data_IF_053445894088
#
_entry.id   IF_053445894088
#
_cell.length_a   1.000
_cell.length_b   1.000
_cell.length_c   1.000
_cell.angle_alpha   90.00
_cell.angle_beta   90.00
_cell.angle_gamma   90.00
#
_symmetry.space_group_name_H-M   'P 1'
#
loop_
_entity.id
_entity.type
_entity.pdbx_description
1 polymer ?
#
# COMPACT_ATOMS: atom_id res chain seq x y z
N UNK A 1 6.82 24.99 29.49
CA UNK A 1 7.76 24.85 29.21
C UNK A 1 7.26 23.46 28.25
N UNK A 2 7.98 23.62 27.20
CA UNK A 2 7.62 23.21 25.56
C UNK A 2 7.27 21.87 25.39
N UNK A 3 6.01 21.74 25.20
CA UNK A 3 5.58 20.27 24.38
C UNK A 3 5.93 20.79 22.77
N UNK A 4 6.69 19.41 22.05
CA UNK A 4 6.66 18.88 21.03
C UNK A 4 5.97 17.96 20.77
N UNK A 5 5.29 17.88 19.42
CA UNK A 5 4.32 16.94 19.05
C UNK A 5 4.75 16.78 17.71
N UNK A 6 5.30 15.65 16.82
CA UNK A 6 5.77 15.26 15.81
C UNK A 6 4.46 14.83 15.06
N UNK A 7 4.47 14.95 13.78
CA UNK A 7 3.42 14.81 12.84
C UNK A 7 4.09 13.15 12.04
N UNK A 8 3.30 12.14 12.55
CA UNK A 8 3.74 10.85 11.75
C UNK A 8 2.51 10.94 10.56
N UNK A 9 3.10 10.84 9.39
CA UNK A 9 1.64 10.27 8.54
C UNK A 9 1.24 8.81 8.46
N UNK A 10 0.13 8.67 8.14
CA UNK A 10 -0.52 7.38 8.05
C UNK A 10 -0.81 7.23 6.64
N UNK A 11 -0.33 6.12 6.06
CA UNK A 11 -1.00 6.12 4.97
C UNK A 11 -2.25 4.68 5.05
N UNK A 12 -3.35 5.42 4.55
CA UNK A 12 -4.68 4.74 4.43
C UNK A 12 -5.14 3.98 3.15
N UNK A 13 -5.07 2.95 2.95
CA UNK A 13 -5.55 2.24 1.45
C UNK A 13 -6.51 1.42 1.80
N UNK A 14 -7.73 1.85 0.98
CA UNK A 14 -8.93 1.54 1.09
C UNK A 14 -8.94 -0.12 -0.44
N UNK A 15 -9.44 -0.63 -0.22
CA UNK A 15 -9.28 -1.65 -1.45
C UNK A 15 -10.72 -2.58 -1.60
N UNK A 16 -11.54 -2.26 -2.80
CA UNK A 16 -12.52 -2.57 -2.97
C UNK A 16 -12.64 -3.64 -4.54
N UNK A 17 -13.06 -4.75 -3.91
CA UNK A 17 -13.96 -5.70 -4.88
C UNK A 17 -14.18 -5.51 -5.98
N UNK A 18 -13.50 -5.61 -7.07
CA UNK A 18 -14.49 -5.08 -8.69
C UNK A 18 -15.32 -6.86 -9.07
N UNK A 19 -16.48 -6.26 -9.23
CA UNK A 19 -17.72 -6.98 -10.01
C UNK A 19 -18.07 -5.90 -10.88
N UNK A 20 -17.91 -5.58 -12.23
CA UNK A 20 -17.90 -4.90 -13.50
C UNK A 20 -19.50 -4.98 -13.68
N UNK A 21 -20.57 -4.07 -14.08
CA UNK A 21 -21.17 -3.76 -15.02
C UNK A 21 -21.58 -3.07 -16.38
N UNK A 22 -21.59 -3.08 -17.38
CA UNK A 22 -21.49 -2.10 -17.99
C UNK A 22 -21.92 -1.28 -17.92
N UNK A 23 -22.03 0.20 -18.67
CA UNK A 23 -22.99 1.50 -18.23
C UNK A 23 -23.83 2.10 -19.76
N UNK A 24 -24.91 1.91 -19.95
CA UNK A 24 -25.72 2.74 -20.69
C UNK A 24 -25.87 3.83 -20.50
N UNK A 25 -25.76 5.00 -21.41
CA UNK A 25 -25.84 6.56 -21.24
C UNK A 25 -27.01 6.84 -21.59
N UNK A 26 -27.52 7.81 -20.58
CA UNK A 26 -28.91 8.53 -20.02
C UNK A 26 -29.94 7.84 -19.18
N UNK A 27 -30.34 8.46 -18.18
CA UNK A 27 -31.35 8.17 -17.46
C UNK A 27 -31.69 9.69 -16.18
N UNK A 28 -33.04 10.04 -16.51
CA UNK A 28 -33.46 11.32 -15.81
C UNK A 28 -33.33 11.15 -13.98
N UNK A 29 -33.57 12.42 -13.52
CA UNK A 29 -33.28 12.63 -11.95
C UNK A 29 -34.17 11.80 -11.66
N UNK A 30 -33.34 10.56 -10.51
CA UNK A 30 -34.37 9.73 -10.00
C UNK A 30 -34.63 9.88 -8.10
N UNK A 31 -34.98 10.14 -7.56
CA UNK A 31 -35.96 10.35 -5.95
C UNK A 31 -35.03 9.15 -5.50
N UNK A 32 -34.41 8.35 -5.08
CA UNK A 32 -34.17 7.29 -4.50
C UNK A 32 -32.64 6.81 -4.24
N UNK A 33 -32.20 7.56 -3.50
CA UNK A 33 -30.52 7.11 -2.83
C UNK A 33 -30.36 7.04 -1.48
N UNK A 34 -31.31 7.07 -0.54
CA UNK A 34 -31.17 7.30 0.66
C UNK A 34 -30.59 5.85 1.23
N UNK A 35 -29.56 4.56 0.46
CA UNK A 35 -28.94 3.88 0.78
C UNK A 35 -27.38 3.91 1.74
N UNK A 36 -27.77 4.38 3.16
CA UNK A 36 -26.59 4.27 3.77
C UNK A 36 -26.57 3.42 4.91
N UNK A 37 -26.14 2.27 4.28
CA UNK A 37 -25.20 1.24 4.54
C UNK A 37 -24.24 1.45 4.70
N UNK A 38 -23.66 2.63 5.46
CA UNK A 38 -22.22 2.81 5.18
C UNK A 38 -21.71 2.21 6.32
N UNK A 39 -20.82 1.30 5.90
CA UNK A 39 -20.10 0.72 7.00
C UNK A 39 -19.35 1.45 8.12
N UNK A 40 -19.25 1.47 9.41
CA UNK A 40 -18.36 2.46 10.31
C UNK A 40 -17.17 2.60 9.76
N UNK A 41 -16.34 3.86 9.28
CA UNK A 41 -14.40 3.85 9.03
C UNK A 41 -14.14 3.29 10.16
N UNK A 42 -13.27 2.12 10.17
CA UNK A 42 -12.68 1.64 11.29
C UNK A 42 -10.98 1.81 10.81
N UNK A 43 -9.95 2.82 11.84
CA UNK A 43 -8.63 3.03 11.61
C UNK A 43 -8.53 1.69 11.71
N UNK A 44 -7.41 1.70 10.97
CA UNK A 44 -6.41 0.31 11.19
C UNK A 44 -5.00 1.11 10.88
N UNK A 45 -4.35 0.13 11.75
CA UNK A 45 -2.56 0.74 12.36
C UNK A 45 -1.62 -0.83 11.14
N UNK A 46 -0.78 -0.01 10.70
CA UNK A 46 0.36 -0.42 9.62
C UNK A 46 1.55 0.38 9.87
N UNK A 47 2.38 -0.29 10.99
CA UNK A 47 3.70 -0.25 11.22
C UNK A 47 4.65 -0.21 9.99
N UNK A 48 5.43 0.77 10.27
CA UNK A 48 6.52 0.71 9.28
C UNK A 48 7.92 -0.03 9.48
N UNK A 49 7.99 -1.16 9.30
CA UNK A 49 9.21 -1.93 9.89
C UNK A 49 10.61 -1.42 9.57
N UNK A 50 10.66 -0.51 8.66
CA UNK A 50 12.32 0.19 8.58
C UNK A 50 12.89 0.49 9.73
N UNK A 51 12.34 0.90 10.78
CA UNK A 51 12.68 1.40 12.34
C UNK A 51 12.48 0.21 13.15
N UNK A 52 12.58 -1.04 12.57
CA UNK A 52 12.87 -2.19 13.50
C UNK A 52 14.25 -2.53 13.39
N UNK A 53 14.90 -3.74 14.41
CA UNK A 53 16.21 -4.09 13.98
C UNK A 53 15.87 -4.74 12.54
N UNK A 54 16.57 -4.78 11.71
CA UNK A 54 16.42 -5.83 10.46
C UNK A 54 16.94 -7.05 10.53
N UNK A 55 18.31 -7.04 11.20
CA UNK A 55 18.48 -8.70 11.73
C UNK A 55 17.42 -9.47 12.02
N UNK A 56 16.45 -8.92 12.94
CA UNK A 56 15.99 -9.52 13.71
C UNK A 56 13.97 -9.69 13.17
N UNK A 57 14.01 -9.20 11.71
CA UNK A 57 12.95 -8.09 11.57
C UNK A 57 11.55 -9.33 11.18
N UNK A 58 11.66 -10.73 11.20
CA UNK A 58 10.66 -11.50 11.50
C UNK A 58 9.81 -11.32 13.07
N UNK A 59 10.41 -11.73 14.16
CA UNK A 59 10.26 -11.86 15.39
C UNK A 59 9.71 -10.11 15.82
N UNK A 60 10.59 -9.34 15.48
CA UNK A 60 9.94 -8.27 15.60
C UNK A 60 8.40 -7.69 14.79
N UNK A 61 8.46 -8.80 13.52
CA UNK A 61 7.06 -8.57 13.27
C UNK A 61 6.13 -8.52 13.65
N UNK A 62 6.03 -10.25 13.59
CA UNK A 62 5.60 -10.79 15.03
C UNK A 62 4.90 -10.37 16.18
N UNK A 63 5.97 -9.64 16.51
CA UNK A 63 5.66 -9.20 17.85
C UNK A 63 4.55 -7.73 17.72
N UNK A 64 4.84 -7.45 16.80
CA UNK A 64 3.58 -5.98 15.62
C UNK A 64 2.69 -6.47 15.80
N UNK A 65 2.36 -7.73 15.19
CA UNK A 65 0.89 -8.38 14.91
C UNK A 65 0.25 -8.82 16.29
N UNK A 66 1.09 -9.24 16.92
CA UNK A 66 0.57 -9.82 18.15
C UNK A 66 -0.10 -8.89 19.64
N UNK A 67 0.72 -7.18 19.13
CA UNK A 67 0.04 -6.36 19.57
C UNK A 67 -0.83 -5.86 18.89
N UNK A 68 -1.33 -6.20 17.78
CA UNK A 68 -2.85 -5.51 17.35
C UNK A 68 -1.89 -4.49 16.12
N UNK A 69 -1.18 -4.50 15.79
CA UNK A 69 -1.40 -4.41 13.90
C UNK A 69 -1.92 -5.06 13.41
N UNK A 70 -3.04 -3.99 12.14
CA UNK A 70 -3.92 -4.94 11.01
C UNK A 70 -3.03 -5.59 9.80
N UNK A 71 -1.70 -4.51 9.92
CA UNK A 71 -0.87 -5.13 8.27
C UNK A 71 0.62 -4.49 8.74
N UNK A 72 1.79 -5.03 7.90
CA UNK A 72 2.81 -4.14 7.98
C UNK A 72 3.33 -3.51 6.67
N UNK A 73 3.49 -2.35 7.15
CA UNK A 73 4.08 -1.14 5.85
C UNK A 73 5.29 -1.52 5.91
N UNK A 74 5.89 -1.85 4.33
CA UNK A 74 7.04 -1.98 3.98
C UNK A 74 7.45 -1.27 2.57
N UNK A 75 8.26 -0.37 3.62
CA UNK A 75 8.67 1.09 2.95
C UNK A 75 10.14 0.19 1.36
N UNK A 76 9.52 0.20 0.21
CA UNK A 76 11.05 -0.27 -0.59
C UNK A 76 11.48 1.29 -1.18
N UNK A 77 12.84 1.51 -1.46
CA UNK A 77 13.63 2.38 -2.00
C UNK A 77 14.58 1.86 -3.01
N UNK A 78 14.61 2.60 -4.30
CA UNK A 78 15.72 2.36 -5.35
C UNK A 78 17.07 2.56 -5.47
N UNK A 79 17.27 4.24 -4.37
CA UNK A 79 18.50 4.97 -4.32
C UNK A 79 17.91 6.00 -5.56
N UNK A 80 17.16 6.08 -6.84
CA UNK A 80 17.10 6.89 -7.89
C UNK A 80 16.11 7.85 -7.19
N UNK A 81 14.82 7.01 -6.78
CA UNK A 81 13.59 8.23 -6.87
C UNK A 81 13.46 8.40 -5.39
N UNK A 82 14.32 8.06 -4.18
CA UNK A 82 14.77 8.52 -3.21
C UNK A 82 15.92 8.38 -2.88
N UNK A 83 16.92 9.45 -2.16
CA UNK A 83 18.41 8.60 -2.18
C UNK A 83 18.80 7.58 -0.98
N UNK A 84 18.22 7.29 -0.75
CA UNK A 84 17.94 6.03 0.34
C UNK A 84 17.29 5.12 -0.32
N UNK A 85 18.01 3.49 -0.01
CA UNK A 85 18.17 2.49 -0.33
C UNK A 85 17.63 1.44 0.84
N UNK A 86 16.35 0.85 0.98
CA UNK A 86 16.07 -0.26 1.61
C UNK A 86 16.41 -1.67 1.51
N UNK A 87 15.19 -2.49 1.16
CA UNK A 87 15.01 -3.96 0.83
C UNK A 87 14.33 -3.98 -0.78
N UNK A 88 14.59 -5.02 -1.21
CA UNK A 88 14.04 -5.65 -2.50
C UNK A 88 12.64 -6.93 -1.95
N UNK A 89 12.37 -7.98 -3.09
CA UNK A 89 11.65 -8.23 -3.23
C UNK A 89 11.72 -9.64 -2.33
N UNK A 90 12.83 -9.82 -2.45
CA UNK A 90 13.79 -11.06 -1.55
C UNK A 90 13.42 -11.28 -0.22
N UNK A 91 13.70 -9.87 0.70
CA UNK A 91 13.30 -9.67 1.67
C UNK A 91 12.09 -10.00 1.93
N UNK A 92 10.90 -9.84 1.39
CA UNK A 92 9.44 -9.72 1.33
C UNK A 92 9.11 -11.33 1.23
N UNK A 93 9.53 -11.97 0.54
CA UNK A 93 9.93 -13.01 0.33
C UNK A 93 9.94 -14.22 1.17
N UNK A 94 10.97 -13.27 1.88
CA UNK A 94 12.03 -14.35 2.91
C UNK A 94 11.06 -13.86 4.60
N UNK A 95 9.80 -12.71 4.46
CA UNK A 95 9.33 -12.50 5.86
C UNK A 95 8.07 -13.01 5.77
N UNK A 96 7.59 -13.49 4.39
CA UNK A 96 6.22 -14.01 3.88
C UNK A 96 6.64 -15.78 4.36
N UNK A 97 7.67 -16.20 4.73
CA UNK A 97 7.88 -17.16 4.79
C UNK A 97 7.65 -17.89 6.27
N UNK A 98 7.99 -16.86 7.22
CA UNK A 98 7.79 -16.50 8.66
C UNK A 98 6.45 -15.70 9.21
N UNK A 99 5.50 -15.13 8.46
CA UNK A 99 4.62 -14.87 8.80
C UNK A 99 3.59 -14.77 7.52
N UNK A 100 3.10 -16.12 7.34
CA UNK A 100 1.98 -16.12 6.36
C UNK A 100 0.81 -15.48 6.12
N UNK A 101 -0.01 -15.31 7.16
CA UNK A 101 -1.17 -15.05 7.33
C UNK A 101 -1.31 -13.17 7.25
N UNK A 102 0.04 -12.93 7.89
CA UNK A 102 -0.25 -11.34 7.68
C UNK A 102 -0.21 -10.40 6.22
N UNK A 103 -1.26 -9.02 6.61
CA UNK A 103 -1.60 -8.41 5.32
C UNK A 103 -0.21 -7.52 5.37
N UNK A 104 -0.01 -7.61 3.47
CA UNK A 104 1.63 -6.73 3.61
C UNK A 104 1.21 -6.18 2.78
N UNK A 105 1.37 -4.14 2.73
CA UNK A 105 1.85 -3.23 2.23
C UNK A 105 2.79 -2.82 1.75
N UNK A 106 3.30 -2.73 0.89
CA UNK A 106 4.85 -2.70 0.24
C UNK A 106 4.45 -0.61 -0.38
N UNK A 107 5.13 0.39 0.07
CA UNK A 107 4.99 1.95 -0.53
C UNK A 107 6.43 1.59 -0.91
N UNK A 108 6.38 1.66 -2.43
CA UNK A 108 7.27 1.86 -3.85
C UNK A 108 7.57 3.35 -3.83
N UNK A 109 8.54 3.50 -2.72
CA UNK A 109 9.81 4.92 -3.54
C UNK A 109 10.59 4.54 -4.62
N UNK A 110 9.82 4.27 -5.40
CA UNK A 110 10.95 3.84 -6.93
C UNK A 110 10.76 4.66 -8.03
N UNK A 111 11.48 4.78 -9.08
CA UNK A 111 11.36 4.94 -10.05
C UNK A 111 10.72 4.50 -11.24
N UNK A 112 11.10 3.20 -11.30
CA UNK A 112 9.92 2.60 -11.93
C UNK A 112 9.23 1.60 -11.67
N UNK A 113 7.76 1.93 -11.21
CA UNK A 113 7.51 0.63 -10.26
C UNK A 113 6.58 -0.31 -11.02
N UNK A 114 6.62 -0.32 -12.32
CA UNK A 114 6.45 -1.23 -13.61
C UNK A 114 7.31 -2.80 -13.33
N UNK A 115 8.38 -2.27 -13.46
CA UNK A 115 9.27 -3.92 -13.15
C UNK A 115 9.30 -4.00 -11.71
N UNK A 116 8.41 -3.62 -10.76
CA UNK A 116 8.72 -4.33 -9.52
C UNK A 116 7.54 -4.91 -9.36
N UNK A 117 5.96 -5.05 -9.96
CA UNK A 117 4.90 -5.50 -10.11
C UNK A 117 5.10 -7.39 -9.76
N UNK A 118 5.65 -8.09 -10.98
CA UNK A 118 5.67 -9.26 -11.13
C UNK A 118 6.24 -9.43 -9.65
N UNK A 119 7.89 -9.49 -9.43
CA UNK A 119 8.37 -9.62 -8.10
C UNK A 119 7.78 -9.53 -6.93
N UNK A 120 6.62 -8.15 -6.81
CA UNK A 120 6.23 -8.55 -5.57
C UNK A 120 5.19 -8.98 -5.02
N UNK A 121 4.26 -9.31 -6.37
CA UNK A 121 3.28 -10.54 -6.10
C UNK A 121 3.51 -11.64 -5.80
N UNK A 122 4.77 -11.85 -6.58
CA UNK A 122 5.44 -13.66 -6.40
C UNK A 122 5.90 -13.63 -4.82
N UNK A 123 6.31 -12.35 -4.64
CA UNK A 123 7.15 -12.32 -2.91
C UNK A 123 5.75 -12.29 -1.76
N UNK A 124 4.35 -12.34 -2.29
CA UNK A 124 3.01 -12.65 -1.66
C UNK A 124 2.68 -11.14 -0.60
N UNK A 125 2.80 -10.09 -1.44
CA UNK A 125 2.23 -8.71 -1.47
C UNK A 125 0.47 -8.54 -1.74
N UNK A 126 0.41 -8.53 -0.41
CA UNK A 126 -1.08 -7.79 -0.60
C UNK A 126 -1.75 -6.98 -1.16
N UNK A 127 -1.11 -5.14 -0.82
CA UNK A 127 -1.21 -4.29 -1.47
C UNK A 127 0.18 -3.49 -1.90
N UNK A 128 0.19 -3.22 -2.90
CA UNK A 128 0.98 -2.16 -3.66
C UNK A 128 0.51 -0.93 -3.72
N UNK A 129 1.26 0.14 -3.24
CA UNK A 129 1.23 1.51 -2.77
C UNK A 129 2.44 1.96 -3.95
N UNK A 130 2.24 3.06 -4.53
CA UNK A 130 3.05 3.52 -5.52
C UNK A 130 3.11 4.88 -5.93
N UNK A 131 4.14 5.73 -6.31
CA UNK A 131 4.19 7.36 -6.51
C UNK A 131 3.58 7.30 -7.80
N UNK A 132 2.37 8.32 -7.86
CA UNK A 132 2.50 8.63 -9.55
C UNK A 132 3.05 9.78 -10.08
N UNK A 133 3.91 10.22 -9.51
CA UNK A 133 5.05 10.86 -10.32
C UNK A 133 6.58 10.53 -11.29
N UNK A 134 7.05 9.26 -10.89
CA UNK A 134 8.02 9.09 -12.03
C UNK A 134 6.72 8.11 -13.02
N UNK A 135 5.61 7.99 -13.02
CA UNK A 135 4.70 6.85 -13.77
C UNK A 135 4.24 7.44 -14.86
N UNK A 136 4.28 7.46 -16.35
CA UNK A 136 3.22 8.29 -17.62
C UNK A 136 2.40 7.99 -17.66
N UNK A 137 1.75 6.45 -17.18
CA UNK A 137 0.76 5.98 -17.57
C UNK A 137 -0.08 5.14 -16.42
N UNK A 138 -0.65 6.44 -15.08
CA UNK A 138 -1.27 5.46 -13.83
C UNK A 138 -1.82 4.39 -13.93
N UNK A 139 -3.03 4.13 -15.17
CA UNK A 139 -4.26 3.42 -15.65
C UNK A 139 -3.32 2.78 -15.77
N UNK A 140 -2.32 2.07 -16.77
CA UNK A 140 -1.98 1.21 -16.79
C UNK A 140 -1.34 0.19 -15.97
N UNK A 141 -0.52 1.10 -15.25
CA UNK A 141 0.20 0.08 -14.04
C UNK A 141 -0.59 0.36 -13.24
N UNK A 142 -1.95 0.64 -12.84
CA UNK A 142 -2.90 0.32 -12.05
C UNK A 142 -3.48 -0.92 -12.58
N UNK A 143 -3.76 -0.91 -13.36
CA UNK A 143 -4.07 -2.45 -14.38
C UNK A 143 -3.09 -3.38 -14.19
N UNK A 144 -2.24 -3.75 -14.36
CA UNK A 144 -1.27 -4.35 -14.06
C UNK A 144 -1.09 -4.88 -12.58
N UNK A 145 -1.00 -4.24 -11.74
CA UNK A 145 -1.21 -4.59 -10.39
C UNK A 145 -2.50 -5.33 -10.15
N UNK A 146 -3.65 -4.57 -10.47
CA UNK A 146 -4.41 -5.74 -10.26
C UNK A 146 -4.71 -7.24 -10.68
N UNK A 147 -3.95 -7.16 -12.45
CA UNK A 147 -3.86 -8.75 -12.88
C UNK A 147 -2.94 -9.48 -12.13
N UNK A 148 -2.12 -8.80 -11.86
CA UNK A 148 -1.17 -9.99 -10.72
C UNK A 148 -1.45 -9.93 -9.40
N UNK A 149 -3.19 -9.87 -9.02
CA UNK A 149 -3.76 -9.94 -7.84
C UNK A 149 -4.15 -9.14 -6.83
N UNK A 150 -3.25 -8.09 -6.74
CA UNK A 150 -2.73 -7.34 -5.88
C UNK A 150 -3.85 -5.79 -5.78
N UNK A 151 -3.95 -5.45 -4.43
CA UNK A 151 -4.38 -4.22 -4.65
C UNK A 151 -4.07 -3.18 -4.90
N UNK A 152 -4.66 -1.83 -4.91
CA UNK A 152 -3.71 -1.30 -5.50
C UNK A 152 -3.75 0.00 -4.56
N UNK A 153 -2.83 1.04 -4.07
CA UNK A 153 -2.34 2.19 -3.47
C UNK A 153 -1.78 3.28 -4.49
N UNK A 154 -1.92 4.50 -4.30
CA UNK A 154 -1.49 5.98 -4.78
C UNK A 154 -0.60 6.63 -4.06
N UNK A 155 0.53 6.51 -4.31
CA UNK A 155 1.23 8.02 -3.20
C UNK A 155 1.42 9.23 -3.75
N UNK A 156 1.08 10.13 -2.97
CA UNK A 156 1.55 11.54 -3.82
C UNK A 156 2.44 12.34 -2.95
N UNK A 157 3.67 12.81 -3.68
CA UNK A 157 4.79 13.96 -2.83
C UNK A 157 3.75 14.88 -2.45
N UNK A 158 4.16 15.09 -0.73
CA UNK A 158 3.76 16.62 -0.61
C UNK A 158 4.61 17.82 -1.34
N UNK A 159 3.98 18.84 -1.45
CA UNK A 159 4.34 20.26 -2.30
C UNK A 159 4.16 20.01 -4.08
N UNK A 160 4.06 19.09 -4.14
CA UNK A 160 3.74 19.04 -6.15
C UNK A 160 1.97 19.58 -5.98
N UNK A 161 1.86 20.43 -7.10
CA UNK A 161 0.46 20.92 -7.28
C UNK A 161 0.50 19.83 -8.84
N UNK A 162 -0.70 19.18 -8.98
CA UNK A 162 -1.23 18.77 -10.20
C UNK A 162 -2.34 19.52 -11.09
#
# INVERSE_FOLDING_TARGET
>A
MFTFRAPTLLSLTLTSTTASPTYPKTRPHCSACNNTNKMPIQAKIGPSILNADLANLAAESQKLLDNGADYLHLDVMDGEFVPNLTFGHPMVKCLRNHIKEAFFETHMMVQNPEQWITPMADAGVNLYTFHVEPVKDVCNVTRQIQEAGMKVGLAIKPGKCY
#
